data_IF_913749274088
#
_entry.id   IF_913749274088
#
_cell.length_a   1.000
_cell.length_b   1.000
_cell.length_c   1.000
_cell.angle_alpha   90.00
_cell.angle_beta   90.00
_cell.angle_gamma   90.00
#
_symmetry.space_group_name_H-M   'P 1'
#
loop_
_entity.id
_entity.type
_entity.pdbx_description
1 polymer ?
#
# COMPACT_ATOMS: atom_id res chain seq x y z
N UNK A 1 10.12 -43.35 -6.96
CA UNK A 1 9.56 -41.75 -7.39
C UNK A 1 9.87 -41.23 -6.66
N UNK A 2 11.33 -40.36 -6.41
CA UNK A 2 11.17 -39.00 -5.23
C UNK A 2 10.36 -38.18 -5.76
N UNK A 3 9.22 -37.15 -5.47
CA UNK A 3 8.60 -36.48 -5.20
C UNK A 3 8.97 -35.33 -4.99
N UNK A 4 10.22 -34.32 -5.84
CA UNK A 4 10.48 -33.54 -5.85
C UNK A 4 9.60 -31.78 -5.73
N UNK A 5 9.07 -31.81 -4.33
CA UNK A 5 8.61 -31.35 -4.34
C UNK A 5 9.43 -29.44 -3.86
N UNK A 6 9.06 -28.66 -5.16
CA UNK A 6 9.93 -27.65 -4.94
C UNK A 6 8.57 -26.82 -4.89
N UNK A 7 8.84 -26.49 -3.44
CA UNK A 7 7.64 -25.38 -2.87
C UNK A 7 8.17 -24.38 -3.48
N UNK A 8 7.53 -23.72 -5.00
CA UNK A 8 7.75 -22.30 -5.43
C UNK A 8 7.56 -20.87 -4.55
N UNK A 9 8.52 -20.60 -3.49
CA UNK A 9 8.07 -19.38 -2.81
C UNK A 9 6.95 -18.81 -3.22
N UNK A 10 5.87 -18.45 -2.75
CA UNK A 10 4.67 -18.00 -3.48
C UNK A 10 5.12 -16.63 -3.31
N UNK A 11 5.06 -15.91 -4.34
CA UNK A 11 5.11 -14.64 -4.92
C UNK A 11 3.81 -13.51 -4.04
N UNK A 12 4.24 -12.43 -3.37
CA UNK A 12 3.73 -11.90 -2.86
C UNK A 12 3.43 -10.09 -3.10
N UNK A 13 2.11 -9.54 -2.84
CA UNK A 13 2.60 -7.95 -3.33
C UNK A 13 2.67 -7.50 -1.64
N UNK A 14 3.36 -6.34 -1.36
CA UNK A 14 3.69 -5.84 -0.31
C UNK A 14 3.54 -4.65 0.16
N UNK A 15 2.99 -3.68 0.66
CA UNK A 15 2.74 -2.33 0.56
C UNK A 15 3.28 -1.86 1.99
N UNK A 16 4.43 -1.50 2.13
CA UNK A 16 5.92 -0.93 3.21
C UNK A 16 5.59 0.51 3.18
N UNK A 17 5.56 1.02 4.93
CA UNK A 17 5.29 1.97 5.62
C UNK A 17 6.75 2.16 5.49
N UNK A 18 8.10 3.08 4.83
CA UNK A 18 8.94 3.28 4.63
C UNK A 18 9.42 4.62 5.66
N UNK A 19 10.41 4.94 6.65
CA UNK A 19 10.67 6.14 7.39
C UNK A 19 12.09 6.31 6.78
N UNK A 20 12.63 7.40 6.98
CA UNK A 20 13.76 8.06 6.81
C UNK A 20 14.19 9.28 7.49
N UNK A 21 14.50 10.01 8.21
CA UNK A 21 15.63 10.93 8.47
C UNK A 21 16.54 11.22 7.49
N UNK A 22 16.12 11.55 6.05
CA UNK A 22 16.96 12.31 5.40
C UNK A 22 17.44 13.38 5.33
N UNK A 23 19.31 13.71 4.60
CA UNK A 23 19.90 15.09 4.87
C UNK A 23 19.08 16.12 4.95
N UNK A 24 19.72 17.14 5.93
CA UNK A 24 18.97 18.53 6.13
C UNK A 24 17.46 18.14 6.19
N UNK A 25 16.92 17.83 6.77
CA UNK A 25 15.77 17.31 7.10
C UNK A 25 15.42 17.40 8.61
N UNK A 26 14.62 18.20 9.58
CA UNK A 26 14.35 17.89 10.86
C UNK A 26 13.46 16.83 11.59
N UNK A 27 12.65 16.32 10.59
CA UNK A 27 11.90 15.35 11.02
C UNK A 27 11.61 14.49 10.27
N UNK A 28 11.70 13.13 10.62
CA UNK A 28 11.48 12.31 9.75
C UNK A 28 10.67 11.94 8.43
N UNK A 29 10.80 11.70 7.13
CA UNK A 29 9.87 11.37 6.49
C UNK A 29 9.40 9.96 6.16
N UNK A 30 7.91 10.16 5.72
CA UNK A 30 7.34 8.24 5.34
C UNK A 30 7.23 8.29 4.04
N UNK A 31 6.93 7.34 3.46
CA UNK A 31 6.40 7.02 1.95
C UNK A 31 5.62 5.75 2.17
N UNK A 32 5.30 5.60 1.27
CA UNK A 32 4.56 3.90 0.61
C UNK A 32 5.65 3.32 -0.39
N UNK A 33 6.15 2.69 -0.32
CA UNK A 33 6.40 1.09 -1.07
C UNK A 33 5.96 0.12 -1.34
N UNK A 34 5.81 -0.32 -2.48
CA UNK A 34 5.15 -1.53 -2.99
C UNK A 34 5.92 -2.33 -3.93
N UNK A 35 6.00 -3.36 -3.50
CA UNK A 35 7.12 -4.56 -4.42
C UNK A 35 6.44 -5.51 -4.11
N UNK A 36 6.81 -6.66 -5.29
CA UNK A 36 6.25 -7.87 -5.36
C UNK A 36 8.11 -8.93 -4.94
N UNK A 37 7.30 -9.49 -3.75
CA UNK A 37 8.76 -10.76 -3.77
C UNK A 37 8.47 -11.97 -2.87
N UNK A 38 8.83 -12.81 -2.42
CA UNK A 38 8.94 -13.88 -1.56
C UNK A 38 8.83 -13.20 -0.03
N UNK A 39 9.92 -12.33 0.17
CA UNK A 39 10.33 -12.06 1.42
C UNK A 39 9.80 -10.61 1.55
N UNK A 40 10.25 -9.64 2.41
CA UNK A 40 10.69 -8.57 2.80
C UNK A 40 12.11 -8.57 2.06
N UNK A 41 13.04 -9.48 2.15
CA UNK A 41 14.42 -8.97 2.15
C UNK A 41 14.86 -8.71 0.05
N UNK A 42 14.11 -9.95 -0.80
CA UNK A 42 13.62 -9.55 -1.77
C UNK A 42 13.39 -8.11 -2.57
N UNK A 43 12.64 -7.25 -1.51
CA UNK A 43 12.63 -5.93 -2.08
C UNK A 43 13.33 -5.00 -1.68
N UNK A 44 14.62 -4.93 -0.93
CA UNK A 44 15.98 -4.61 -0.12
C UNK A 44 16.45 -3.43 -1.49
N UNK A 45 17.05 -3.78 -2.46
CA UNK A 45 17.47 -3.26 -3.63
C UNK A 45 15.88 -2.90 -4.60
N UNK A 46 14.81 -2.96 -4.78
CA UNK A 46 14.38 -1.69 -5.39
C UNK A 46 13.62 -0.78 -3.89
N UNK A 47 13.44 -0.71 -2.87
CA UNK A 47 13.43 -0.12 -1.76
C UNK A 47 14.27 0.84 -1.84
N UNK A 48 15.82 0.43 -2.24
CA UNK A 48 16.89 1.57 -2.20
C UNK A 48 17.07 2.23 -3.54
N UNK A 49 16.27 2.07 -4.48
CA UNK A 49 16.21 2.53 -5.73
C UNK A 49 15.22 3.75 -5.46
N UNK A 50 13.85 3.36 -4.65
CA UNK A 50 13.04 4.06 -4.64
C UNK A 50 13.35 5.35 -4.02
N UNK A 51 14.05 5.35 -2.87
CA UNK A 51 14.27 6.18 -2.09
C UNK A 51 15.71 6.49 -2.11
N UNK A 52 16.54 7.08 -2.82
CA UNK A 52 17.71 6.84 -2.56
C UNK A 52 18.87 7.70 -2.13
N UNK A 53 17.61 9.48 -1.66
CA UNK A 53 17.91 9.90 -0.65
C UNK A 53 18.25 10.16 0.66
N UNK A 54 17.21 8.65 1.04
CA UNK A 54 17.43 8.15 2.55
C UNK A 54 18.90 7.67 2.51
N UNK A 55 19.26 7.05 1.83
CA UNK A 55 20.89 6.21 1.98
C UNK A 55 20.87 5.91 2.99
N UNK A 56 21.63 5.53 4.26
CA UNK A 56 22.07 4.15 4.63
C UNK A 56 20.50 3.98 6.31
N UNK A 57 19.74 5.94 6.28
CA UNK A 57 18.61 5.71 7.09
C UNK A 57 17.53 5.24 7.33
N UNK A 58 17.32 4.71 6.14
CA UNK A 58 16.27 4.34 5.50
C UNK A 58 15.77 2.85 6.27
N UNK A 59 14.67 2.93 6.88
CA UNK A 59 14.06 1.48 7.61
C UNK A 59 12.55 1.53 7.28
N UNK A 60 12.04 0.18 7.58
CA UNK A 60 10.47 0.18 7.88
C UNK A 60 10.01 0.53 9.04
N UNK A 61 8.97 1.32 9.11
CA UNK A 61 7.96 1.59 10.05
C UNK A 61 6.85 0.29 10.38
N UNK A 62 6.23 0.06 9.33
CA UNK A 62 5.48 -1.02 9.35
C UNK A 62 5.06 -1.22 7.61
N UNK A 63 4.78 -2.87 7.59
CA UNK A 63 4.08 -3.78 6.73
C UNK A 63 3.05 -4.18 6.14
N UNK A 64 2.40 -4.58 5.29
CA UNK A 64 0.98 -6.32 5.18
C UNK A 64 1.49 -6.84 3.60
N UNK A 65 1.56 -7.88 3.89
CA UNK A 65 1.30 -8.40 2.34
C UNK A 65 -0.47 -8.51 1.70
N UNK A 66 -0.61 -7.93 0.77
CA UNK A 66 -1.96 -7.61 0.50
C UNK A 66 -2.02 -8.83 -0.21
N UNK A 67 -3.22 -9.81 0.29
CA UNK A 67 -3.93 -10.92 -0.27
C UNK A 67 -4.93 -10.87 -0.32
N UNK A 68 -5.70 -9.54 0.39
CA UNK A 68 -7.30 -9.66 0.61
C UNK A 68 -7.83 -7.55 0.70
N UNK A 69 -8.64 -7.67 -0.31
CA UNK A 69 -9.36 -5.98 -0.09
C UNK A 69 -10.22 -6.29 -0.59
N UNK A 70 -11.24 -5.56 0.18
CA UNK A 70 -12.69 -5.31 -0.19
C UNK A 70 -13.41 -6.28 -0.61
N UNK A 71 -13.42 -7.89 -0.32
CA UNK A 71 -13.95 -8.86 -0.83
C UNK A 71 -13.34 -9.76 -1.77
N UNK A 72 -12.03 -9.10 -2.29
CA UNK A 72 -11.59 -9.62 -3.10
C UNK A 72 -10.00 -10.45 -2.97
N UNK A 73 -9.93 -11.49 -3.41
CA UNK A 73 -8.17 -11.91 -3.23
C UNK A 73 -7.48 -11.21 -4.54
N UNK A 74 -6.63 -11.10 -3.91
CA UNK A 74 -5.16 -10.59 -4.62
C UNK A 74 -4.02 -11.09 -4.98
N UNK A 75 -3.81 -12.01 -6.39
CA UNK A 75 -2.58 -12.48 -6.20
C UNK A 75 -1.45 -11.96 -7.31
N UNK A 76 -0.46 -12.64 -7.05
CA UNK A 76 0.69 -12.22 -8.10
C UNK A 76 1.09 -13.55 -8.91
N UNK A 77 0.94 -13.08 -9.83
CA UNK A 77 1.24 -14.21 -11.64
C UNK A 77 2.20 -13.53 -12.07
N UNK A 78 2.95 -14.60 -13.02
CA UNK A 78 3.61 -14.78 -13.93
C UNK A 78 2.81 -13.47 -15.13
N UNK A 79 3.49 -12.70 -15.93
CA UNK A 79 2.79 -12.29 -16.99
C UNK A 79 3.04 -13.59 -18.40
N UNK A 80 2.07 -13.76 -18.60
CA UNK A 80 1.71 -14.64 -19.86
C UNK A 80 1.44 -16.12 -19.70
N UNK A 81 1.04 -16.12 -18.16
CA UNK A 81 0.03 -17.29 -17.09
C UNK A 81 -0.71 -16.69 -17.53
N UNK A 82 -2.12 -16.99 -18.58
CA UNK A 82 -3.41 -16.69 -18.42
C UNK A 82 -3.71 -15.45 -18.81
N UNK A 83 -4.19 -14.58 -19.64
CA UNK A 83 -3.91 -13.44 -19.83
C UNK A 83 -5.89 -13.26 -19.33
N UNK A 84 -5.84 -12.92 -18.43
CA UNK A 84 -7.58 -12.83 -17.65
C UNK A 84 -6.98 -10.90 -17.55
N UNK A 85 -7.86 -10.65 -18.64
CA UNK A 85 -7.93 -8.53 -18.26
C UNK A 85 -8.77 -8.54 -17.13
N UNK A 86 -8.02 -7.88 -16.11
CA UNK A 86 -8.57 -8.33 -14.93
C UNK A 86 -9.86 -6.84 -15.37
N UNK A 87 -11.08 -6.99 -15.11
CA UNK A 87 -12.42 -5.64 -14.76
C UNK A 87 -12.23 -4.96 -13.51
N UNK A 88 -11.26 -5.78 -12.43
CA UNK A 88 -11.34 -4.82 -11.64
C UNK A 88 -9.78 -4.03 -11.76
N UNK A 89 -9.21 -3.03 -10.60
CA UNK A 89 -7.91 -2.74 -10.61
C UNK A 89 -8.15 -2.36 -9.09
N UNK A 90 -6.75 -2.81 -8.55
CA UNK A 90 -6.66 -2.13 -7.09
C UNK A 90 -6.03 -0.78 -6.94
N UNK A 91 -6.17 -0.24 -5.86
CA UNK A 91 -5.83 1.65 -5.74
C UNK A 91 -5.65 1.53 -4.06
N UNK A 92 -4.05 2.19 -4.55
CA UNK A 92 -3.75 2.78 -3.28
C UNK A 92 -4.38 4.10 -3.20
N UNK A 93 -5.06 4.97 -2.26
CA UNK A 93 -5.55 5.90 -1.59
C UNK A 93 -5.03 6.68 -0.70
N UNK A 94 -4.31 8.18 -1.29
CA UNK A 94 -3.92 8.84 0.25
C UNK A 94 -4.80 9.78 0.20
N UNK A 95 -5.24 9.68 1.59
CA UNK A 95 -6.27 11.22 1.98
C UNK A 95 -5.53 11.68 2.89
N UNK A 96 -5.86 13.38 2.52
CA UNK A 96 -5.43 14.09 3.36
C UNK A 96 -6.04 15.16 4.17
N UNK A 97 -5.74 15.39 5.46
CA UNK A 97 -6.70 16.52 5.88
C UNK A 97 -5.95 17.61 7.06
N UNK A 98 -6.58 18.04 7.98
CA UNK A 98 -6.08 19.00 8.70
C UNK A 98 -7.30 18.99 9.92
N UNK A 99 -6.62 18.27 11.34
CA UNK A 99 -7.62 18.67 12.72
C UNK A 99 -7.29 20.52 13.05
N UNK A 100 -8.30 20.92 13.49
CA UNK A 100 -8.14 22.20 13.42
C UNK A 100 -7.18 22.33 15.67
N UNK A 101 -6.15 23.28 15.02
CA UNK A 101 -5.31 23.68 16.72
C UNK A 101 -4.17 22.72 16.07
N UNK A 102 -3.76 21.99 15.22
CA UNK A 102 -3.03 20.97 14.94
C UNK A 102 -1.97 21.68 13.77
N UNK A 103 -0.69 21.81 13.59
CA UNK A 103 -0.25 22.50 12.38
C UNK A 103 0.40 21.34 11.74
N UNK A 104 -0.51 20.02 11.39
CA UNK A 104 0.00 19.18 10.62
C UNK A 104 -0.80 18.38 9.85
N UNK A 105 -0.32 17.99 8.78
CA UNK A 105 -1.39 17.41 8.00
C UNK A 105 -1.31 15.77 8.30
N UNK A 106 -2.88 15.24 8.44
CA UNK A 106 -3.25 14.09 8.90
C UNK A 106 -3.24 13.33 7.71
N UNK A 107 -2.61 11.82 7.32
CA UNK A 107 -2.99 11.32 6.02
C UNK A 107 -3.62 10.11 6.53
N UNK A 108 -4.35 9.59 5.78
CA UNK A 108 -5.28 8.02 5.67
C UNK A 108 -5.07 7.50 4.44
N UNK A 109 -4.54 6.40 4.82
CA UNK A 109 -4.35 5.66 3.76
C UNK A 109 -5.27 4.34 3.52
N UNK A 110 -5.66 4.43 2.80
CA UNK A 110 -6.63 3.00 1.80
C UNK A 110 -6.62 2.52 0.51
N UNK A 111 -6.67 1.43 0.34
CA UNK A 111 -6.52 -0.22 -0.52
C UNK A 111 -7.74 0.04 -0.88
N UNK A 112 -8.26 -0.09 -2.21
CA UNK A 112 -9.99 -0.14 -2.42
C UNK A 112 -9.89 -1.29 -3.59
N UNK A 113 -10.52 -1.59 -4.11
CA UNK A 113 -10.70 -2.73 -5.67
C UNK A 113 -12.32 -2.13 -6.16
N UNK A 114 -12.05 -1.26 -7.17
CA UNK A 114 -13.15 -1.23 -8.48
C UNK A 114 -12.73 -1.21 -9.44
N UNK A 115 -13.55 -1.17 -10.48
CA UNK A 115 -13.62 -1.28 -12.10
C UNK A 115 -12.89 0.28 -12.30
N UNK A 116 -13.28 1.64 -11.85
CA UNK A 116 -12.62 3.11 -11.94
C UNK A 116 -12.67 3.78 -11.07
N UNK A 117 -11.71 4.72 -10.95
CA UNK A 117 -10.97 5.29 -10.29
C UNK A 117 -11.78 6.47 -9.06
N UNK A 118 -12.98 7.00 -10.15
CA UNK A 118 -13.91 7.53 -9.66
C UNK A 118 -14.72 6.82 -8.52
N UNK A 119 -15.00 5.24 -8.24
CA UNK A 119 -15.78 4.56 -7.96
C UNK A 119 -14.95 4.59 -6.42
N UNK A 120 -12.98 4.36 -6.60
CA UNK A 120 -12.52 4.34 -5.40
C UNK A 120 -12.37 5.43 -4.50
N UNK A 121 -12.78 6.73 -4.99
CA UNK A 121 -12.76 7.92 -4.39
C UNK A 121 -13.55 8.14 -3.63
N UNK A 122 -15.00 7.63 -4.34
CA UNK A 122 -15.91 7.42 -2.99
C UNK A 122 -15.99 7.23 -2.40
N UNK A 123 -15.74 5.92 -2.24
CA UNK A 123 -15.64 4.90 -1.24
C UNK A 123 -14.63 5.47 -0.46
N UNK A 124 -13.34 5.92 -0.50
CA UNK A 124 -12.65 6.57 0.54
C UNK A 124 -13.06 7.33 1.23
N UNK A 125 -13.74 8.08 0.53
CA UNK A 125 -14.44 9.50 1.21
C UNK A 125 -15.29 9.28 2.22
N UNK A 126 -16.38 8.17 1.74
CA UNK A 126 -16.94 7.39 2.80
C UNK A 126 -16.39 6.66 4.26
N UNK A 127 -15.17 6.43 3.45
CA UNK A 127 -14.59 5.45 4.94
C UNK A 127 -14.26 6.53 5.70
N UNK A 128 -13.56 7.38 5.58
CA UNK A 128 -12.71 8.33 6.33
C UNK A 128 -14.13 9.31 7.29
N UNK A 129 -15.17 9.58 6.00
CA UNK A 129 -16.64 10.22 7.21
C UNK A 129 -16.37 9.38 8.00
N UNK A 130 -16.86 8.15 7.91
CA UNK A 130 -17.26 7.19 9.35
C UNK A 130 -16.70 7.05 10.41
N UNK A 131 -15.47 6.78 10.00
CA UNK A 131 -13.95 6.88 11.35
C UNK A 131 -13.94 8.41 11.78
N UNK A 132 -14.14 9.34 11.48
CA UNK A 132 -13.59 10.48 12.12
C UNK A 132 -15.21 10.76 12.47
N UNK A 133 -16.46 10.67 11.86
CA UNK A 133 -17.68 10.66 12.97
C UNK A 133 -18.05 9.65 14.26
N UNK A 134 -16.58 8.57 14.21
CA UNK A 134 -16.70 7.62 15.94
C UNK A 134 -16.02 8.51 16.43
N UNK A 135 -14.94 9.58 16.38
CA UNK A 135 -14.44 10.11 17.25
C UNK A 135 -15.45 11.46 17.56
N UNK A 136 -15.23 10.52 18.91
CA UNK A 136 -15.90 11.79 19.56
C UNK A 136 -14.78 12.83 20.26
N UNK A 137 -15.15 13.91 19.48
CA UNK A 137 -14.39 15.17 20.26
C UNK A 137 -13.02 15.86 18.71
N UNK A 138 -12.88 15.13 17.73
CA UNK A 138 -12.16 15.56 16.62
C UNK A 138 -12.76 16.45 16.15
N UNK A 139 -12.93 17.96 16.33
CA UNK A 139 -13.93 18.73 15.38
C UNK A 139 -13.25 18.74 14.01
N UNK A 140 -13.71 17.89 13.07
CA UNK A 140 -13.23 17.37 11.23
C UNK A 140 -14.80 18.53 10.99
N UNK A 141 -14.19 19.34 10.31
CA UNK A 141 -14.95 20.46 9.57
C UNK A 141 -14.77 19.19 7.86
N UNK A 142 -15.78 18.91 7.85
CA UNK A 142 -15.90 17.75 6.71
C UNK A 142 -17.05 19.07 5.80
N UNK A 143 -16.65 20.12 5.23
CA UNK A 143 -17.32 20.43 3.81
C UNK A 143 -16.53 20.98 2.83
N UNK A 144 -17.10 20.89 1.61
CA UNK A 144 -16.05 20.84 0.23
C UNK A 144 -15.10 21.80 0.71
N UNK A 145 -15.03 22.68 1.29
CA UNK A 145 -14.24 23.79 1.23
C UNK A 145 -12.69 23.65 2.39
N UNK A 146 -12.70 22.64 3.20
CA UNK A 146 -11.89 22.66 4.12
C UNK A 146 -12.08 20.96 4.80
N UNK A 147 -12.24 19.91 3.57
CA UNK A 147 -13.06 18.67 3.70
C UNK A 147 -11.05 17.78 3.67
N UNK A 148 -11.84 16.28 4.24
CA UNK A 148 -10.71 15.50 3.65
C UNK A 148 -10.97 15.20 1.96
N UNK A 149 -9.95 16.10 1.57
CA UNK A 149 -9.66 15.56 0.04
C UNK A 149 -8.61 14.24 -0.33
N UNK A 150 -8.59 13.95 -1.26
CA UNK A 150 -7.63 12.77 -1.89
C UNK A 150 -6.59 13.27 -2.62
N UNK A 151 -5.80 13.73 -1.91
CA UNK A 151 -4.16 13.99 -2.12
C UNK A 151 -3.55 13.41 -3.54
N UNK A 152 -3.87 11.81 -2.95
CA UNK A 152 -2.96 11.43 -4.58
C UNK A 152 -4.15 9.53 -4.40
N UNK A 153 -4.00 9.43 -6.12
CA UNK A 153 -4.84 8.05 -6.12
C UNK A 153 -3.75 7.62 -6.86
N UNK A 154 -3.47 5.97 -6.56
CA UNK A 154 -2.69 5.16 -7.60
C UNK A 154 -3.53 3.90 -7.98
N UNK A 155 -3.28 3.53 -9.39
CA UNK A 155 -3.59 2.42 -9.43
C UNK A 155 -2.42 1.30 -9.22
N UNK A 156 -1.97 0.43 -8.43
CA UNK A 156 -1.17 -0.15 -7.68
C UNK A 156 -0.10 -0.49 -8.92
N UNK A 157 -0.64 -1.22 -10.00
CA UNK A 157 0.43 -1.68 -10.62
C UNK A 157 0.71 -0.22 -11.89
N UNK A 158 0.44 0.93 -11.45
CA UNK A 158 1.07 1.83 -12.48
C UNK A 158 2.33 2.72 -11.25
N UNK A 159 2.47 1.90 -10.43
CA UNK A 159 3.54 2.37 -9.09
C UNK A 159 4.47 1.56 -8.76
N UNK A 160 4.14 0.53 -9.47
CA UNK A 160 5.40 -0.60 -9.04
C UNK A 160 6.76 -0.33 -9.60
N UNK A 161 7.67 -0.70 -9.42
CA UNK A 161 9.09 -0.71 -10.18
C UNK A 161 8.91 -1.31 -11.22
N UNK A 162 9.75 -0.73 -12.60
CA UNK A 162 9.83 -1.32 -13.49
C UNK A 162 9.37 -2.98 -13.78
N UNK A 163 10.74 -3.53 -13.03
CA UNK A 163 11.35 -4.85 -12.57
C UNK A 163 9.70 -5.59 -12.69
N UNK A 164 9.36 -5.48 -11.72
CA UNK A 164 8.07 -5.93 -11.42
C UNK A 164 6.81 -5.65 -12.20
N UNK A 165 6.45 -4.67 -12.77
CA UNK A 165 5.39 -4.74 -13.96
C UNK A 165 5.77 -5.87 -14.79
N UNK A 166 7.46 -5.78 -15.69
CA UNK A 166 7.31 -6.42 -16.92
C UNK A 166 7.30 -8.05 -16.13
N UNK A 167 7.52 -8.72 -15.13
CA UNK A 167 7.12 -9.21 -15.11
C UNK A 167 6.40 -10.51 -14.48
N UNK A 168 5.38 -9.51 -13.85
CA UNK A 168 4.52 -10.19 -12.77
C UNK A 168 3.43 -9.03 -13.69
N UNK A 169 1.93 -10.22 -12.91
CA UNK A 169 0.92 -8.66 -13.43
C UNK A 169 -0.53 -9.27 -12.05
N UNK A 170 -0.89 -8.49 -11.45
CA UNK A 170 -1.85 -8.51 -10.02
C UNK A 170 -3.53 -9.45 -10.64
N UNK A 171 -3.46 -10.44 -10.31
CA UNK A 171 -5.03 -11.19 -10.33
C UNK A 171 -5.79 -10.91 -8.98
N UNK A 172 -7.16 -10.42 -9.62
CA UNK A 172 -8.14 -9.96 -8.71
C UNK A 172 -9.53 -11.17 -8.65
N UNK A 173 -9.72 -11.73 -7.71
CA UNK A 173 -10.98 -12.43 -7.79
C UNK A 173 -11.59 -12.44 -6.47
N UNK A 174 -13.20 -11.75 -6.91
CA UNK A 174 -14.04 -11.95 -6.05
C UNK A 174 -13.97 -13.25 -4.83
N UNK A 175 -13.80 -13.51 -3.64
CA UNK A 175 -14.02 -14.30 -2.78
C UNK A 175 -15.09 -13.76 -1.61
N UNK A 176 -15.71 -13.97 -1.03
CA UNK A 176 -16.30 -13.96 -0.09
C UNK A 176 -16.14 -14.68 1.70
N UNK A 177 -16.46 -13.52 2.51
CA UNK A 177 -15.64 -14.35 4.12
C UNK A 177 -14.49 -13.99 4.38
N UNK A 178 -13.28 -13.13 3.25
CA UNK A 178 -11.85 -13.56 3.78
C UNK A 178 -11.80 -12.07 5.15
N UNK A 179 -10.87 -12.36 5.91
CA UNK A 179 -10.03 -11.68 6.84
C UNK A 179 -9.03 -10.38 6.11
N UNK A 180 -9.49 -9.63 6.66
CA UNK A 180 -8.42 -8.49 6.29
C UNK A 180 -6.92 -8.80 6.63
N UNK A 181 -6.07 -8.34 5.75
CA UNK A 181 -4.27 -9.06 6.02
C UNK A 181 -4.08 -7.73 7.21
N UNK A 182 -3.19 -9.12 8.27
CA UNK A 182 -2.72 -7.94 9.11
C UNK A 182 -1.55 -7.36 8.69
N UNK A 183 -1.51 -6.17 9.38
CA UNK A 183 -0.52 -4.78 9.31
C UNK A 183 0.46 -5.18 10.51
N UNK A 184 1.52 -5.14 9.66
CA UNK A 184 2.59 -5.29 11.17
C UNK A 184 3.62 -4.33 11.63
N UNK A 185 3.15 -3.49 12.63
CA UNK A 185 4.16 -2.54 12.80
C UNK A 185 5.67 -2.55 13.75
N UNK A 186 6.36 -2.18 13.06
CA UNK A 186 7.86 -2.01 14.06
C UNK A 186 8.93 -1.24 13.39
N UNK A 187 9.93 -0.82 13.56
CA UNK A 187 11.24 -0.19 13.28
C UNK A 187 11.94 -1.32 12.89
N UNK A 188 11.87 -1.85 11.52
CA UNK A 188 13.13 -2.33 10.76
C UNK A 188 14.30 -2.06 9.85
N UNK A 189 15.53 -2.01 9.97
CA UNK A 189 16.47 -1.86 9.47
C UNK A 189 16.71 -2.52 8.35
N UNK A 190 17.09 -2.24 6.66
CA UNK A 190 17.10 -3.05 5.97
C UNK A 190 18.05 -4.04 5.77
N UNK A 191 19.13 -3.97 6.81
CA UNK A 191 20.35 -4.91 6.76
C UNK A 191 19.58 -5.89 7.63
N UNK A 192 18.85 -5.92 8.43
CA UNK A 192 17.93 -6.82 9.67
C UNK A 192 17.29 -7.50 8.78
N UNK A 193 16.75 -7.61 7.70
CA UNK A 193 15.92 -8.29 6.71
C UNK A 193 16.66 -9.54 6.43
N UNK A 194 15.65 -10.61 7.28
CA UNK A 194 16.36 -11.73 6.62
C UNK A 194 15.59 -12.84 5.38
#
# INVERSE_FOLDING_TARGET
MMDNGETSERLKLYMILLGSLAPNRNVEQHDYFFGIGSGLKDLVPAIRRFWPEAGDSIHLDGWREISHVDGYQIKVVLKGEEAITPSKKLFFINLGGYTSGILEEQHYTVLSVHDERTQAIQQAKRTVFFKTNTLKGAGSHIDEKYGIDVDDIYRIEDILAPEFKDQYQIQINAVADLPEDPIQLGYLKLDKLK
#
